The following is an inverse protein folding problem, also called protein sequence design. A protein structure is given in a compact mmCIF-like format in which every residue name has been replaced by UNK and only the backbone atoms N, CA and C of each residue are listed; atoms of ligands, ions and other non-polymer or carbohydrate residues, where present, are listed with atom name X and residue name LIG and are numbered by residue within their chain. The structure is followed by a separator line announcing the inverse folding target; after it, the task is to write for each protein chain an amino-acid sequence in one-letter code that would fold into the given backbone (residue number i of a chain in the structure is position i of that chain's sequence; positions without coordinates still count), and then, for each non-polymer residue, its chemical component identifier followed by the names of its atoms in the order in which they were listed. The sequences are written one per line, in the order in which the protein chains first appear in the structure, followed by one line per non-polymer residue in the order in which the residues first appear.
data_IF_659968142749
#
_entry.id   IF_659968142749
#
_cell.length_a   1.000
_cell.length_b   1.000
_cell.length_c   1.000
_cell.angle_alpha   90.00
_cell.angle_beta   90.00
_cell.angle_gamma   90.00
#
_symmetry.space_group_name_H-M   'P 1'
#
loop_
_entity.id
_entity.type
_entity.pdbx_description
1 polymer ?
#
# COMPACT_ATOMS: atom_id res chain seq x y z
N UNK A 1 -2.39 18.64 1.74
CA UNK A 1 -0.86 17.69 2.13
C UNK A 1 -0.06 19.19 2.00
N UNK A 2 1.23 18.57 2.37
CA UNK A 2 2.47 19.62 2.59
C UNK A 2 3.96 18.69 1.60
N UNK A 3 4.34 19.13 0.64
CA UNK A 3 5.22 18.92 -0.26
C UNK A 3 6.39 18.23 0.88
N UNK A 4 7.02 17.53 0.26
CA UNK A 4 8.12 16.14 1.07
C UNK A 4 9.04 16.13 -0.32
N UNK A 5 10.31 15.31 0.03
CA UNK A 5 11.30 14.62 -0.67
C UNK A 5 11.22 13.89 1.02
N UNK A 6 11.79 12.50 0.62
CA UNK A 6 12.04 11.47 1.39
C UNK A 6 12.78 10.34 0.68
N UNK A 7 14.22 10.34 1.50
CA UNK A 7 14.73 9.11 0.70
C UNK A 7 14.12 7.48 2.03
N UNK A 8 13.80 6.43 1.53
CA UNK A 8 14.00 5.11 2.05
C UNK A 8 14.99 4.35 1.65
N UNK A 9 15.08 3.55 2.95
CA UNK A 9 15.93 2.44 2.64
C UNK A 9 15.56 1.19 3.13
N UNK A 10 15.38 0.16 2.86
CA UNK A 10 14.85 -1.12 3.02
C UNK A 10 15.76 -2.27 3.16
N UNK A 11 15.73 -3.29 4.19
CA UNK A 11 16.59 -4.23 3.96
C UNK A 11 15.68 -5.88 4.45
N UNK A 12 15.59 -6.90 3.62
CA UNK A 12 14.89 -7.97 3.74
C UNK A 12 15.81 -9.36 3.74
N UNK A 13 15.62 -10.35 4.83
CA UNK A 13 16.42 -11.57 4.60
C UNK A 13 15.40 -12.80 4.58
N UNK A 14 15.28 -13.43 3.58
CA UNK A 14 14.50 -15.07 3.48
C UNK A 14 15.52 -15.85 3.68
N UNK A 15 14.92 -17.57 4.74
CA UNK A 15 15.57 -18.53 4.28
C UNK A 15 14.30 -19.70 4.27
N UNK A 16 14.52 -20.11 3.64
CA UNK A 16 13.88 -21.56 3.59
C UNK A 16 14.46 -22.94 3.27
N UNK A 17 14.02 -24.12 4.24
CA UNK A 17 14.78 -25.18 4.15
C UNK A 17 12.84 -26.52 4.36
N UNK A 18 13.94 -27.09 3.08
CA UNK A 18 13.13 -28.06 2.59
C UNK A 18 13.21 -29.47 2.61
N UNK A 19 12.08 -30.21 3.14
CA UNK A 19 12.00 -31.67 3.45
C UNK A 19 12.73 -32.55 2.12
N UNK A 20 13.40 -32.02 1.35
CA UNK A 20 14.16 -32.66 0.19
C UNK A 20 15.23 -32.16 0.80
N UNK A 21 15.74 -32.40 1.75
CA UNK A 21 17.24 -31.38 2.45
C UNK A 21 17.89 -30.42 1.70
N UNK A 22 16.82 -29.70 0.44
CA UNK A 22 17.67 -28.27 -0.15
C UNK A 22 17.50 -26.96 0.50
N UNK A 23 18.08 -26.09 0.63
CA UNK A 23 17.58 -24.79 1.39
C UNK A 23 17.71 -23.73 0.73
N UNK A 24 17.55 -22.76 0.56
CA UNK A 24 17.34 -21.19 0.07
C UNK A 24 17.32 -19.99 0.82
N UNK A 25 18.26 -19.32 0.59
CA UNK A 25 18.48 -17.93 1.29
C UNK A 25 18.22 -16.54 0.20
N UNK A 26 17.87 -16.04 1.03
CA UNK A 26 17.26 -14.65 0.20
C UNK A 26 17.71 -13.11 0.90
N UNK A 27 18.70 -12.55 0.15
CA UNK A 27 18.63 -11.09 0.74
C UNK A 27 18.41 -9.99 0.05
N UNK A 28 17.65 -9.38 -0.11
CA UNK A 28 16.89 -7.92 -0.71
C UNK A 28 17.21 -6.62 -0.16
N UNK A 29 17.79 -5.53 -0.40
CA UNK A 29 18.35 -4.56 -0.07
C UNK A 29 17.30 -3.48 -1.63
N UNK A 30 16.58 -2.51 -0.96
CA UNK A 30 15.91 -1.32 -1.53
C UNK A 30 16.62 -0.09 -1.11
N UNK A 31 16.60 0.52 -2.23
CA UNK A 31 16.68 2.23 -1.82
C UNK A 31 15.80 2.99 -2.87
N UNK A 32 14.76 4.18 -1.93
CA UNK A 32 13.63 4.70 -2.32
C UNK A 32 13.63 6.44 -2.69
N UNK A 33 13.64 6.62 -3.63
CA UNK A 33 13.46 8.30 -3.60
C UNK A 33 12.03 8.83 -3.73
N UNK A 34 11.15 9.26 -2.61
CA UNK A 34 9.69 9.27 -2.97
C UNK A 34 10.00 11.43 -2.88
N UNK A 35 8.89 11.70 -3.69
CA UNK A 35 8.35 13.33 -3.36
C UNK A 35 7.30 13.40 -3.83
N UNK A 36 6.74 14.41 -3.46
CA UNK A 36 5.17 15.16 -3.81
C UNK A 36 5.80 16.77 -3.61
N UNK A 37 5.18 17.52 -4.94
CA UNK A 37 5.24 19.14 -5.24
C UNK A 37 3.21 19.24 -4.71
N UNK A 38 3.18 20.39 -4.40
CA UNK A 38 2.11 21.20 -4.05
C UNK A 38 0.95 20.66 -2.83
N UNK A 39 0.00 20.85 -2.57
CA UNK A 39 -0.77 20.50 -1.60
C UNK A 39 -2.36 20.20 -1.76
N UNK A 40 -2.57 19.70 -3.27
CA UNK A 40 -3.61 19.02 -3.55
C UNK A 40 -4.79 19.97 -2.80
N UNK A 41 -5.34 21.21 -2.87
CA UNK A 41 -6.52 22.03 -2.76
C UNK A 41 -6.85 22.90 -3.94
N UNK A 42 -5.74 23.36 -4.61
CA UNK A 42 -6.32 23.72 -5.61
C UNK A 42 -7.12 22.90 -6.57
N UNK A 43 -8.12 23.34 -7.62
CA UNK A 43 -8.98 22.23 -8.71
C UNK A 43 -8.03 21.31 -9.66
N UNK A 44 -6.66 22.33 -9.76
CA UNK A 44 -6.28 22.17 -11.12
C UNK A 44 -4.56 22.00 -10.87
N UNK A 45 -3.99 20.69 -11.59
CA UNK A 45 -2.69 20.89 -11.67
C UNK A 45 -1.87 21.25 -10.33
N UNK A 46 -2.44 20.87 -9.16
CA UNK A 46 -1.65 21.25 -7.75
C UNK A 46 -1.28 20.43 -6.57
N UNK A 47 -0.83 19.46 -7.58
CA UNK A 47 -0.67 18.01 -6.79
C UNK A 47 0.53 17.44 -7.98
N UNK A 48 1.41 17.03 -7.90
CA UNK A 48 2.31 15.98 -8.67
C UNK A 48 2.67 15.16 -7.64
N UNK A 49 3.34 14.01 -7.97
CA UNK A 49 3.88 13.22 -6.82
C UNK A 49 4.71 12.14 -7.76
N UNK A 50 5.86 11.91 -7.07
CA UNK A 50 6.66 10.68 -7.83
C UNK A 50 7.58 10.04 -7.20
N UNK A 51 8.14 8.36 -7.30
CA UNK A 51 8.59 7.52 -7.12
C UNK A 51 10.14 7.20 -7.81
N UNK A 52 11.28 6.99 -6.92
CA UNK A 52 12.42 6.21 -7.58
C UNK A 52 12.56 5.12 -6.93
N UNK A 53 12.78 3.83 -7.28
CA UNK A 53 12.92 2.58 -6.10
C UNK A 53 14.15 2.22 -7.26
N UNK A 54 14.95 1.87 -6.56
CA UNK A 54 15.79 0.54 -6.96
C UNK A 54 15.84 -0.63 -5.87
N UNK A 55 16.13 -1.82 -6.32
CA UNK A 55 16.18 -2.71 -5.28
C UNK A 55 16.51 -3.97 -5.93
N UNK A 56 17.67 -5.13 -4.82
CA UNK A 56 18.57 -5.64 -5.81
C UNK A 56 18.24 -7.04 -4.47
N UNK A 57 17.88 -8.17 -5.08
CA UNK A 57 17.97 -9.95 -4.42
C UNK A 57 19.31 -10.34 -4.75
N UNK A 58 19.78 -10.84 -3.95
CA UNK A 58 20.99 -12.02 -3.73
C UNK A 58 20.49 -13.06 -3.51
N UNK A 59 20.56 -14.18 -3.83
CA UNK A 59 20.08 -15.36 -4.08
C UNK A 59 21.12 -16.62 -3.59
N UNK A 60 21.17 -17.68 -2.56
CA UNK A 60 21.73 -18.37 -2.25
C UNK A 60 20.82 -20.14 -2.30
N UNK A 61 21.44 -20.69 -2.65
CA UNK A 61 20.64 -22.45 -3.03
C UNK A 61 19.92 -21.62 -3.80
N UNK A 62 19.17 -23.03 -4.38
CA UNK A 62 18.15 -23.15 -5.27
C UNK A 62 16.58 -23.74 -4.68
N UNK A 63 15.51 -22.93 -5.13
CA UNK A 63 14.42 -23.87 -4.45
C UNK A 63 13.96 -24.84 -5.97
N UNK A 64 13.55 -26.09 -5.01
CA UNK A 64 12.88 -26.98 -5.52
C UNK A 64 12.08 -27.21 -6.81
N UNK A 65 11.23 -25.74 -6.94
CA UNK A 65 9.99 -25.39 -6.79
C UNK A 65 10.44 -24.14 -7.95
N UNK A 66 10.18 -24.55 -9.29
CA UNK A 66 10.51 -23.92 -10.44
C UNK A 66 10.16 -22.13 -10.38
N UNK A 67 8.66 -22.23 -9.71
CA UNK A 67 7.55 -20.91 -9.43
C UNK A 67 7.56 -20.24 -8.29
N UNK A 68 8.70 -20.29 -7.53
CA UNK A 68 9.72 -19.78 -6.28
C UNK A 68 11.20 -19.39 -6.54
N UNK A 69 11.26 -19.59 -8.04
CA UNK A 69 12.47 -18.77 -8.72
C UNK A 69 12.52 -17.29 -8.45
N UNK A 70 13.32 -16.51 -7.77
CA UNK A 70 13.40 -15.28 -8.09
C UNK A 70 13.96 -14.78 -9.67
N UNK A 71 12.99 -14.43 -10.67
CA UNK A 71 13.66 -14.31 -11.53
C UNK A 71 14.31 -12.75 -11.81
N UNK A 72 14.20 -11.73 -11.23
CA UNK A 72 14.11 -10.76 -11.47
C UNK A 72 15.47 -10.13 -10.14
N UNK A 73 16.49 -10.10 -10.09
CA UNK A 73 17.05 -9.32 -9.67
C UNK A 73 17.49 -8.30 -8.89
N UNK A 74 17.33 -7.39 -10.23
CA UNK A 74 17.40 -6.06 -10.29
C UNK A 74 16.63 -5.36 -10.62
N UNK A 75 15.51 -4.79 -9.99
CA UNK A 75 14.35 -4.15 -9.98
C UNK A 75 14.56 -2.58 -9.80
N UNK A 76 14.53 -2.03 -11.11
CA UNK A 76 14.08 0.02 -10.95
C UNK A 76 12.51 0.11 -11.61
N UNK A 77 12.06 0.80 -10.16
CA UNK A 77 10.43 1.13 -9.97
C UNK A 77 10.27 2.29 -10.45
N UNK A 78 9.61 3.13 -11.41
CA UNK A 78 9.41 4.78 -11.79
C UNK A 78 8.16 4.64 -11.28
N UNK A 79 7.69 5.84 -10.68
CA UNK A 79 6.12 6.28 -10.29
C UNK A 79 6.17 7.66 -10.68
N UNK A 80 5.34 8.42 -10.89
CA UNK A 80 4.61 9.48 -11.18
C UNK A 80 3.32 9.70 -11.29
N UNK A 81 2.74 10.65 -10.49
CA UNK A 81 0.93 11.12 -10.31
C UNK A 81 0.88 12.41 -10.37
N UNK A 82 0.11 12.73 -10.92
CA UNK A 82 -0.60 14.10 -11.24
C UNK A 82 -2.27 14.23 -11.30
N UNK A 83 -2.41 15.42 -10.39
CA UNK A 83 -3.49 16.24 -10.22
C UNK A 83 -4.07 16.35 -11.58
N UNK A 84 -5.12 15.70 -12.34
CA UNK A 84 -5.65 16.49 -13.46
C UNK A 84 -6.62 17.30 -13.13
N UNK A 85 -8.01 17.20 -12.60
CA UNK A 85 -9.02 18.22 -12.06
C UNK A 85 -9.52 17.43 -10.93
N UNK A 86 -9.69 18.80 -9.23
CA UNK A 86 -10.35 18.55 -8.51
C UNK A 86 -10.02 17.17 -7.59
N UNK A 87 -10.77 16.09 -7.40
CA UNK A 87 -10.68 15.07 -6.55
C UNK A 87 -9.57 14.09 -7.72
N UNK A 88 -9.61 14.49 -9.14
CA UNK A 88 -9.21 13.27 -9.75
C UNK A 88 -7.44 13.59 -9.99
N UNK A 89 -7.11 12.23 -10.18
CA UNK A 89 -5.78 12.00 -10.01
C UNK A 89 -5.44 10.74 -11.09
N UNK A 90 -4.69 10.89 -11.75
CA UNK A 90 -3.76 10.10 -12.74
C UNK A 90 -2.52 9.40 -12.23
N UNK A 91 -2.28 8.46 -12.54
CA UNK A 91 -0.74 7.82 -11.72
C UNK A 91 -0.09 6.85 -12.84
N UNK A 92 0.80 6.73 -13.02
CA UNK A 92 1.91 5.24 -14.17
C UNK A 92 2.72 5.08 -13.28
N UNK A 93 2.96 3.81 -13.13
CA UNK A 93 4.11 3.29 -12.43
C UNK A 93 4.70 2.60 -13.03
N UNK A 94 6.20 2.16 -13.80
CA UNK A 94 7.02 1.29 -14.50
C UNK A 94 7.72 0.85 -13.60
N UNK A 95 7.83 -1.04 -13.76
CA UNK A 95 8.90 -2.07 -13.07
C UNK A 95 9.54 -2.39 -14.10
N UNK A 96 11.00 -1.99 -13.98
CA UNK A 96 12.13 -2.75 -14.98
C UNK A 96 12.58 -3.72 -14.07
N UNK A 97 13.27 -4.78 -15.24
CA UNK A 97 14.47 -5.58 -14.83
C UNK A 97 15.76 -4.73 -15.38
N UNK A 98 16.74 -4.96 -14.77
CA UNK A 98 17.91 -4.35 -15.15
C UNK A 98 18.68 -5.37 -16.05
N UNK A 99 18.47 -6.61 -14.56
CA UNK A 99 19.11 -7.81 -15.69
C UNK A 99 19.00 -8.47 -16.74
N UNK A 100 17.66 -8.37 -16.99
CA UNK A 100 16.49 -9.16 -18.24
C UNK A 100 16.64 -8.46 -19.33
N UNK A 101 16.91 -6.78 -18.81
CA UNK A 101 16.94 -6.27 -19.78
C UNK A 101 15.30 -5.81 -20.36
N UNK A 102 14.02 -5.78 -19.77
CA UNK A 102 12.85 -5.85 -19.89
C UNK A 102 11.70 -4.79 -18.94
N UNK A 103 10.71 -4.98 -19.55
CA UNK A 103 9.78 -4.50 -18.27
C UNK A 103 9.15 -5.38 -17.83
N UNK A 104 8.79 -5.46 -16.53
CA UNK A 104 8.04 -6.85 -15.58
C UNK A 104 6.39 -6.41 -15.48
N UNK A 105 6.39 -4.83 -15.50
CA UNK A 105 5.29 -4.13 -15.12
C UNK A 105 4.98 -2.87 -15.83
N UNK A 106 3.93 -2.37 -16.06
CA UNK A 106 3.02 -0.87 -16.40
C UNK A 106 2.02 -1.06 -15.25
N UNK A 107 2.01 0.22 -14.38
CA UNK A 107 0.55 0.20 -13.96
C UNK A 107 -0.38 1.23 -14.12
N UNK A 108 -1.45 1.51 -14.70
CA UNK A 108 -2.17 3.14 -14.63
C UNK A 108 -3.23 2.92 -13.92
N UNK A 109 -2.73 4.27 -13.44
CA UNK A 109 -4.08 4.46 -11.72
C UNK A 109 -4.91 5.43 -12.14
N UNK A 110 -5.89 5.63 -12.11
CA UNK A 110 -6.95 6.37 -11.99
C UNK A 110 -7.85 6.78 -10.58
N UNK A 111 -7.59 7.44 -10.13
CA UNK A 111 -8.07 7.77 -8.49
C UNK A 111 -9.22 8.85 -7.97
N UNK A 112 -10.14 9.25 -7.51
CA UNK A 112 -10.94 9.63 -7.31
C UNK A 112 -10.90 10.19 -5.46
N UNK A 113 -10.85 11.13 -5.20
CA UNK A 113 -10.43 10.91 -3.79
C UNK A 113 -10.93 12.28 -3.11
N UNK A 114 -12.13 11.91 -2.17
CA UNK A 114 -12.55 13.07 -1.68
C UNK A 114 -11.97 12.55 0.16
N UNK A 115 -12.68 13.48 1.32
CA UNK A 115 -12.63 13.02 2.28
C UNK A 115 -12.85 11.90 3.20
N UNK A 116 -13.77 12.00 2.54
CA UNK A 116 -14.64 10.69 3.68
C UNK A 116 -14.79 9.43 2.76
N UNK A 117 -13.86 9.01 1.44
CA UNK A 117 -13.81 7.80 0.48
C UNK A 117 -13.02 8.00 -0.31
N UNK A 118 -12.66 7.04 -1.02
CA UNK A 118 -11.62 6.94 -2.03
C UNK A 118 -11.91 5.95 -3.12
N UNK A 119 -12.22 5.73 -4.51
CA UNK A 119 -12.11 5.25 -5.50
C UNK A 119 -10.79 5.26 -6.40
N UNK A 120 -10.27 3.79 -6.67
CA UNK A 120 -8.55 3.75 -7.13
C UNK A 120 -9.10 2.65 -8.12
N UNK A 121 -8.95 2.62 -9.12
CA UNK A 121 -8.72 2.24 -10.30
C UNK A 121 -7.76 2.00 -11.04
N UNK A 122 -7.00 0.55 -10.92
CA UNK A 122 -5.61 0.37 -11.56
C UNK A 122 -5.87 -0.26 -12.82
N UNK A 123 -4.82 -0.41 -13.51
CA UNK A 123 -5.16 -1.44 -14.78
C UNK A 123 -3.13 -1.62 -15.38
N UNK A 124 -3.32 -2.84 -15.22
CA UNK A 124 -1.72 -3.38 -16.03
C UNK A 124 -2.06 -4.10 -17.76
N UNK A 125 -1.61 -3.54 -18.50
CA UNK A 125 -1.91 -4.31 -19.70
C UNK A 125 -0.27 -5.08 -19.83
N UNK A 126 0.37 -5.70 -19.43
CA UNK A 126 1.47 -6.40 -19.16
C UNK A 126 1.13 -7.78 -18.67
N UNK A 127 0.22 -7.64 -17.81
CA UNK A 127 -0.52 -8.48 -16.71
C UNK A 127 -1.77 -9.12 -17.18
N UNK A 128 -2.51 -8.44 -18.40
CA UNK A 128 -3.73 -7.99 -18.60
C UNK A 128 -4.62 -8.17 -17.27
N UNK A 129 -4.25 -7.76 -16.30
CA UNK A 129 -5.11 -7.57 -15.26
C UNK A 129 -5.82 -5.77 -14.26
N UNK A 130 -7.08 -5.90 -14.61
CA UNK A 130 -7.33 -4.82 -13.59
C UNK A 130 -7.78 -4.88 -11.91
N UNK A 131 -7.61 -3.59 -11.36
CA UNK A 131 -8.20 -3.38 -9.98
C UNK A 131 -9.30 -2.44 -9.61
N UNK A 132 -10.10 -2.41 -8.75
CA UNK A 132 -10.70 -1.62 -7.94
C UNK A 132 -10.74 -1.70 -6.38
N UNK A 133 -10.30 -0.57 -6.17
CA UNK A 133 -10.35 -0.69 -4.82
C UNK A 133 -11.41 0.82 -3.86
N UNK A 134 -12.30 0.28 -3.20
CA UNK A 134 -13.52 1.23 -2.67
C UNK A 134 -12.71 1.29 -1.26
N UNK A 135 -12.04 2.86 -0.76
CA UNK A 135 -11.85 3.00 0.50
C UNK A 135 -13.17 3.99 1.27
N UNK A 136 -13.51 3.75 2.36
CA UNK A 136 -14.12 4.58 3.27
C UNK A 136 -13.87 5.33 4.51
N UNK A 137 -13.76 6.54 4.85
CA UNK A 137 -12.98 6.85 6.02
C UNK A 137 -14.11 7.36 6.92
N UNK A 138 -13.83 7.67 7.83
CA UNK A 138 -14.89 8.52 9.08
C UNK A 138 -16.00 7.50 9.23
N UNK A 139 -15.62 6.19 9.42
CA UNK A 139 -16.71 5.71 10.36
C UNK A 139 -16.43 5.58 12.21
N UNK A 140 -16.55 7.02 12.33
CA UNK A 140 -16.61 7.15 14.07
C UNK A 140 -17.91 7.03 14.44
N UNK A 141 -18.38 5.58 14.83
CA UNK A 141 -19.68 4.99 15.13
C UNK A 141 -19.59 4.95 16.74
N UNK A 142 -19.34 6.42 17.27
CA UNK A 142 -19.77 6.44 18.91
C UNK A 142 -21.20 5.88 19.12
N UNK A 143 -21.93 4.92 19.46
CA UNK A 143 -22.83 4.37 19.38
C UNK A 143 -24.03 5.90 19.79
N UNK A 144 -25.43 6.36 19.45
CA UNK A 144 -26.13 6.70 20.11
C UNK A 144 -26.51 5.98 21.13
N UNK A 145 -26.68 6.09 22.75
CA UNK A 145 -26.96 5.36 23.29
C UNK A 145 -28.26 5.58 23.57
N UNK A 146 -29.01 6.12 23.20
CA UNK A 146 -30.64 6.33 23.12
C UNK A 146 -31.01 7.14 24.30
N UNK A 147 -32.10 6.54 24.10
CA UNK A 147 -33.64 7.18 25.42
C UNK A 147 -33.07 6.71 27.01
N UNK A 148 -32.04 6.63 26.96
CA UNK A 148 -31.37 5.97 28.64
C UNK A 148 -30.19 6.68 29.09
N UNK A 149 -29.52 7.63 28.20
CA UNK A 149 -28.24 8.59 28.78
C UNK A 149 -29.07 9.62 29.77
N UNK A 150 -30.23 9.55 30.32
CA UNK A 150 -30.67 10.38 31.86
C UNK A 150 -31.49 9.63 32.57
N UNK A 151 -31.28 8.12 32.64
CA UNK A 151 -32.06 6.98 33.61
C UNK A 151 -30.73 6.51 34.21
N UNK A 152 -30.58 7.48 35.96
CA UNK A 152 -30.26 6.60 36.69
C UNK A 152 -29.90 5.38 37.20
N UNK A 153 -30.15 4.23 36.16
CA UNK A 153 -30.26 2.60 36.16
C UNK A 153 -28.72 2.42 37.40
N UNK A 154 -29.02 2.31 37.93
CA UNK A 154 -27.87 1.84 38.89
C UNK A 154 -27.30 0.21 38.29
N UNK A 155 -26.24 0.61 38.37
CA UNK A 155 -25.49 -0.30 37.04
C UNK A 155 -25.22 -1.96 38.31
N UNK A 156 -26.07 -2.71 37.62
CA UNK A 156 -26.03 -4.27 37.90
C UNK A 156 -24.90 -4.74 37.39
N UNK A 157 -23.42 -5.04 38.03
CA UNK A 157 -22.76 -5.73 38.20
C UNK A 157 -22.94 -7.18 38.34
N UNK A 158 -23.02 -8.06 37.55
CA UNK A 158 -23.13 -9.58 37.96
C UNK A 158 -24.47 -10.27 38.43
N UNK A 159 -25.27 -9.39 38.48
CA UNK A 159 -26.79 -10.11 38.64
C UNK A 159 -27.16 -10.32 40.16
N UNK A 160 -27.33 -9.76 40.79
CA UNK A 160 -27.14 -10.12 42.54
C UNK A 160 -27.23 -8.09 42.76
N UNK A 161 -28.68 -8.01 43.38
CA UNK A 161 -28.82 -6.54 44.12
C UNK A 161 -28.22 -6.99 45.69
N UNK A 162 -27.86 -6.43 46.00
CA UNK A 162 -27.61 -5.98 48.03
C UNK A 162 -28.44 -5.35 48.26
N UNK A 163 -29.44 -6.65 49.22
CA UNK A 163 -30.65 -6.19 50.23
C UNK A 163 -29.58 -5.30 51.29
N UNK A 164 -29.22 -4.31 51.49
CA UNK A 164 -30.23 -3.78 52.73
C UNK A 164 -31.17 -4.10 53.69
N UNK A 165 -30.46 -4.57 54.74
CA UNK A 165 -31.84 -4.66 55.86
C UNK A 165 -32.59 -5.83 55.85
#
# INVERSE_FOLDING_TARGET
MVPFVLINTSLRGGFSAYSSGDTQASLSGSISLLGQFGHFSRPFLDFTAFQISYSQTVLSGESPFLFDRVADQQVLTLGFTQQIYGPVRFGIQTSLSLDQSRTIDTIYTLEYVRRTYSIVFNFSPIRESASLTLQINDFNWFGDPGRFSGINAPNVSNGVTPTDG
#
